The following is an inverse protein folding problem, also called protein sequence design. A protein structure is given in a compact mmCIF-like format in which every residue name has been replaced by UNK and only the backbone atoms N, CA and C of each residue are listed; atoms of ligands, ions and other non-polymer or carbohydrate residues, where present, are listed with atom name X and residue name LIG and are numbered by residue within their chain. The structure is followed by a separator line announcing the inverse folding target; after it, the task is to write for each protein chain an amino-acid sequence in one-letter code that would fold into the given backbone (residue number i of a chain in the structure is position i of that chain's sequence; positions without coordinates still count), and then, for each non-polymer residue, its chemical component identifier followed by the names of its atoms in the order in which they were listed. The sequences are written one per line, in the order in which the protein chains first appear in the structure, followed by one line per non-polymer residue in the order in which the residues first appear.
data_IF_273223497173
#
_entry.id   IF_273223497173
#
_cell.length_a   1.000
_cell.length_b   1.000
_cell.length_c   1.000
_cell.angle_alpha   90.00
_cell.angle_beta   90.00
_cell.angle_gamma   90.00
#
_symmetry.space_group_name_H-M   'P 1'
#
loop_
_entity.id
_entity.type
_entity.pdbx_description
1 polymer ?
#
# COMPACT_ATOMS: atom_id res chain seq x y z
N UNK A 1 79.92 6.03 -1.75
CA UNK A 1 79.83 5.31 -3.33
C UNK A 1 78.40 4.87 -3.81
N UNK A 2 77.99 5.08 -5.57
CA UNK A 2 77.11 4.45 -6.13
C UNK A 2 75.48 4.31 -6.08
N UNK A 3 74.94 5.52 -6.71
CA UNK A 3 73.88 5.57 -7.23
C UNK A 3 73.37 4.14 -7.63
N UNK A 4 72.24 3.59 -7.69
CA UNK A 4 71.38 3.71 -9.29
C UNK A 4 69.69 3.62 -8.96
N UNK A 5 69.54 4.71 -9.27
CA UNK A 5 68.02 5.13 -9.71
C UNK A 5 67.47 4.29 -11.37
N UNK A 6 66.98 3.47 -11.52
CA UNK A 6 65.72 2.95 -13.00
C UNK A 6 65.42 1.99 -12.46
N UNK A 7 64.07 1.48 -12.11
CA UNK A 7 62.98 0.70 -12.79
C UNK A 7 61.60 1.99 -12.84
N UNK A 8 61.06 2.32 -13.26
CA UNK A 8 59.83 1.80 -14.44
C UNK A 8 58.69 2.37 -13.31
N UNK A 9 57.88 3.19 -12.91
CA UNK A 9 57.08 4.12 -13.79
C UNK A 9 55.72 3.35 -14.76
N UNK A 10 55.42 1.64 -13.85
CA UNK A 10 53.89 1.05 -13.96
C UNK A 10 53.85 1.37 -13.36
N UNK A 11 53.01 1.88 -12.30
CA UNK A 11 52.27 1.46 -11.11
C UNK A 11 51.12 2.57 -11.34
N UNK A 12 50.71 3.89 -12.33
CA UNK A 12 50.07 5.13 -12.28
C UNK A 12 49.01 5.23 -13.05
N UNK A 13 49.12 3.88 -14.40
CA UNK A 13 48.17 3.40 -15.13
C UNK A 13 47.34 2.29 -14.66
N UNK A 14 47.47 2.10 -14.33
CA UNK A 14 46.77 0.75 -14.19
C UNK A 14 45.34 1.47 -12.78
N UNK A 15 45.30 2.19 -12.13
CA UNK A 15 44.11 2.48 -10.71
C UNK A 15 43.31 3.82 -11.78
N UNK A 16 43.88 3.96 -12.93
CA UNK A 16 42.66 5.20 -13.55
C UNK A 16 41.45 4.24 -14.97
N UNK A 17 41.78 3.34 -14.96
CA UNK A 17 40.75 2.44 -16.04
C UNK A 17 39.67 1.58 -15.21
N UNK A 18 39.66 1.68 -14.28
CA UNK A 18 38.42 0.83 -13.46
C UNK A 18 37.27 1.83 -12.83
N UNK A 19 37.51 3.44 -13.17
CA UNK A 19 36.08 4.41 -13.17
C UNK A 19 35.61 3.91 -14.50
N UNK A 20 35.84 3.31 -15.50
CA UNK A 20 35.25 3.87 -16.79
C UNK A 20 33.66 3.26 -16.91
N UNK A 21 33.04 2.00 -16.52
CA UNK A 21 32.31 1.46 -16.07
C UNK A 21 30.96 0.92 -15.49
N UNK A 22 31.01 2.36 -14.69
CA UNK A 22 29.58 2.24 -13.81
C UNK A 22 28.42 2.87 -15.01
N UNK A 23 27.64 1.64 -15.71
CA UNK A 23 26.33 2.28 -16.11
C UNK A 23 25.63 2.08 -14.78
N UNK A 24 25.37 3.84 -14.82
CA UNK A 24 24.62 4.49 -14.06
C UNK A 24 23.33 3.89 -15.21
N UNK A 25 22.85 2.88 -14.13
CA UNK A 25 21.69 2.63 -14.14
C UNK A 25 20.45 3.64 -14.33
N UNK A 26 20.15 4.62 -14.94
CA UNK A 26 19.20 5.89 -15.07
C UNK A 26 17.72 4.42 -15.27
N UNK A 27 17.38 4.51 -14.08
CA UNK A 27 15.59 4.73 -14.48
C UNK A 27 15.57 5.28 -15.45
N UNK A 28 14.40 4.89 -16.42
CA UNK A 28 13.72 5.89 -17.73
C UNK A 28 12.88 6.46 -17.35
N UNK A 29 13.16 7.78 -16.68
CA UNK A 29 12.32 8.65 -16.49
C UNK A 29 11.88 9.46 -17.66
N UNK A 30 10.22 9.38 -17.73
CA UNK A 30 9.76 9.60 -19.10
C UNK A 30 9.70 11.23 -19.29
N UNK A 31 10.12 12.03 -20.46
CA UNK A 31 9.84 13.35 -20.19
C UNK A 31 8.34 14.02 -20.92
N UNK A 32 7.48 13.25 -21.20
CA UNK A 32 6.42 13.78 -21.29
C UNK A 32 5.15 12.48 -21.42
N UNK A 33 3.60 12.87 -21.41
CA UNK A 33 2.10 12.09 -21.14
C UNK A 33 2.61 11.24 -21.86
N UNK A 34 2.67 11.08 -23.62
CA UNK A 34 2.58 9.97 -24.63
C UNK A 34 4.02 9.41 -24.13
N UNK A 35 5.10 9.37 -23.94
CA UNK A 35 6.14 8.94 -23.56
C UNK A 35 6.29 8.00 -22.81
N UNK A 36 5.39 8.42 -21.55
CA UNK A 36 5.06 7.84 -19.61
C UNK A 36 3.76 6.70 -20.43
N UNK A 37 2.92 7.11 -21.64
CA UNK A 37 1.34 6.19 -21.83
C UNK A 37 2.05 5.00 -22.44
N UNK A 38 3.24 4.80 -23.49
CA UNK A 38 3.64 4.30 -24.09
C UNK A 38 4.62 3.24 -23.41
N UNK A 39 5.43 3.55 -22.58
CA UNK A 39 6.23 2.47 -21.39
C UNK A 39 5.49 2.25 -20.69
N UNK A 40 4.14 2.80 -20.28
CA UNK A 40 3.32 2.00 -19.02
C UNK A 40 2.96 0.72 -20.12
N UNK A 41 2.29 1.02 -21.31
CA UNK A 41 1.65 -0.45 -21.74
C UNK A 41 3.05 -1.06 -22.30
N UNK A 42 4.11 -0.64 -22.70
CA UNK A 42 5.53 -1.91 -22.65
C UNK A 42 5.71 -2.40 -21.32
N UNK A 43 5.51 -2.02 -20.22
CA UNK A 43 6.36 -2.66 -19.32
C UNK A 43 4.39 -3.37 -18.79
N UNK A 44 3.16 -2.89 -19.06
CA UNK A 44 2.03 -3.84 -18.40
C UNK A 44 2.41 -5.13 -19.79
N UNK A 45 2.26 -4.69 -20.92
CA UNK A 45 2.44 -6.09 -21.56
C UNK A 45 3.80 -6.99 -21.33
N UNK A 46 5.28 -6.75 -20.71
CA UNK A 46 6.19 -7.29 -20.46
C UNK A 46 5.48 -7.85 -19.03
N UNK A 47 4.64 -7.62 -18.08
CA UNK A 47 4.29 -8.12 -16.73
C UNK A 47 3.74 -9.36 -17.64
N UNK A 48 2.39 -9.15 -18.32
CA UNK A 48 1.57 -10.24 -18.75
C UNK A 48 2.35 -11.41 -19.39
N UNK A 49 3.46 -11.23 -20.33
CA UNK A 49 4.31 -12.07 -20.99
C UNK A 49 5.35 -12.94 -19.41
N UNK A 50 5.55 -12.26 -18.80
CA UNK A 50 6.23 -12.89 -17.83
C UNK A 50 5.48 -13.32 -16.36
N UNK A 51 4.16 -13.27 -16.66
CA UNK A 51 3.84 -14.10 -15.51
C UNK A 51 3.10 -15.33 -16.61
N UNK A 52 3.07 -15.56 -17.92
CA UNK A 52 2.75 -16.57 -18.46
C UNK A 52 4.10 -17.43 -18.74
N UNK A 53 5.47 -17.13 -18.34
CA UNK A 53 6.32 -17.78 -18.31
C UNK A 53 6.56 -19.05 -17.14
N UNK A 54 7.76 -19.99 -16.95
CA UNK A 54 8.10 -20.47 -15.80
C UNK A 54 8.47 -19.82 -14.48
N UNK A 55 7.75 -20.21 -13.49
CA UNK A 55 8.34 -19.95 -11.59
C UNK A 55 9.41 -19.98 -11.62
N UNK A 56 10.32 -19.49 -12.37
CA UNK A 56 11.37 -19.33 -11.78
C UNK A 56 12.10 -17.87 -10.68
N UNK A 57 13.27 -18.01 -10.00
CA UNK A 57 13.91 -17.15 -9.36
C UNK A 57 14.02 -15.64 -10.36
N UNK A 58 14.96 -15.95 -11.66
CA UNK A 58 14.96 -14.82 -12.77
C UNK A 58 13.35 -14.40 -13.15
N UNK A 59 12.91 -15.17 -13.59
CA UNK A 59 11.57 -14.81 -13.92
C UNK A 59 10.88 -14.03 -13.06
N UNK A 60 10.74 -14.30 -11.47
CA UNK A 60 10.09 -13.17 -10.70
C UNK A 60 10.95 -12.20 -10.46
N UNK A 61 12.06 -11.98 -9.95
CA UNK A 61 13.46 -10.65 -10.04
C UNK A 61 12.73 -9.93 -11.39
N UNK A 62 12.33 -10.70 -12.60
CA UNK A 62 12.14 -9.52 -14.03
C UNK A 62 10.92 -9.12 -14.00
N UNK A 63 9.81 -9.63 -13.35
CA UNK A 63 8.56 -9.45 -12.51
C UNK A 63 8.41 -8.05 -11.63
N UNK A 64 9.18 -8.25 -10.95
CA UNK A 64 9.43 -7.10 -9.99
C UNK A 64 10.01 -6.28 -10.22
N UNK A 65 11.22 -6.21 -11.17
CA UNK A 65 12.17 -5.00 -11.82
C UNK A 65 10.86 -4.30 -12.85
N UNK A 66 10.08 -4.96 -13.64
CA UNK A 66 8.86 -4.60 -14.22
C UNK A 66 7.91 -3.79 -13.68
N UNK A 67 7.47 -4.36 -12.42
CA UNK A 67 6.66 -3.66 -12.06
C UNK A 67 6.95 -2.36 -11.60
N UNK A 68 8.65 -2.27 -10.80
CA UNK A 68 9.36 -1.24 -9.77
C UNK A 68 9.05 0.16 -11.05
N UNK A 69 9.67 -0.27 -12.57
CA UNK A 69 9.83 0.56 -13.47
C UNK A 69 8.01 0.95 -13.63
N UNK A 70 7.32 0.07 -14.38
CA UNK A 70 5.81 0.87 -14.37
C UNK A 70 5.53 1.98 -13.12
N UNK A 71 5.46 1.28 -12.04
CA UNK A 71 5.49 2.09 -10.97
C UNK A 71 6.16 3.52 -11.12
N UNK A 72 7.59 3.47 -11.09
CA UNK A 72 8.41 4.53 -11.10
C UNK A 72 7.67 5.82 -12.23
N UNK A 73 7.27 5.19 -13.52
CA UNK A 73 7.11 5.88 -14.70
C UNK A 73 5.81 6.28 -14.12
N UNK A 74 4.45 5.69 -13.62
CA UNK A 74 3.33 6.53 -13.32
C UNK A 74 3.56 7.22 -12.05
N UNK A 75 4.38 7.50 -11.47
CA UNK A 75 4.66 8.24 -10.57
C UNK A 75 5.32 9.70 -10.97
N UNK A 76 6.59 9.20 -11.74
CA UNK A 76 6.57 10.68 -12.57
C UNK A 76 5.20 11.20 -13.81
N UNK A 77 4.35 10.57 -13.98
CA UNK A 77 3.11 10.76 -14.96
C UNK A 77 2.36 11.95 -13.83
N UNK A 78 2.11 11.24 -12.87
CA UNK A 78 1.03 12.00 -11.85
C UNK A 78 2.19 13.49 -11.24
N UNK A 79 3.35 13.23 -11.34
CA UNK A 79 3.84 14.32 -10.47
C UNK A 79 3.93 15.38 -11.53
N UNK A 80 4.35 15.19 -13.19
CA UNK A 80 3.87 16.31 -13.91
C UNK A 80 2.43 16.55 -14.12
N UNK A 81 1.71 15.57 -13.82
CA UNK A 81 0.46 15.85 -14.11
C UNK A 81 -0.16 17.28 -12.99
N UNK A 82 0.54 16.78 -11.46
CA UNK A 82 0.57 18.09 -10.43
C UNK A 82 0.91 18.97 -10.63
N UNK A 83 2.02 19.00 -11.45
CA UNK A 83 2.88 20.65 -11.91
C UNK A 83 2.48 21.47 -12.83
N UNK A 84 1.69 21.02 -14.16
CA UNK A 84 0.75 21.22 -15.09
C UNK A 84 -0.46 21.40 -14.43
N UNK A 85 -1.17 21.13 -13.52
CA UNK A 85 -2.35 21.63 -12.84
C UNK A 85 -1.90 22.86 -12.43
N UNK A 86 -1.04 22.67 -11.15
CA UNK A 86 -0.22 23.84 -10.32
C UNK A 86 0.05 24.77 -11.39
N UNK A 87 0.46 24.88 -12.30
CA UNK A 87 0.67 25.83 -13.22
C UNK A 87 -1.22 26.63 -13.98
N UNK A 88 -1.84 25.79 -14.13
CA UNK A 88 -3.26 26.31 -14.35
C UNK A 88 -3.97 26.93 -13.27
N UNK A 89 -3.78 26.38 -12.15
CA UNK A 89 -4.45 26.83 -10.93
C UNK A 89 -4.17 28.04 -10.94
N UNK A 90 -2.23 28.47 -11.13
CA UNK A 90 -1.82 29.87 -10.63
C UNK A 90 -2.75 30.99 -11.76
N UNK A 91 -2.16 30.29 -13.15
CA UNK A 91 -2.96 31.35 -14.19
C UNK A 91 -4.50 31.84 -13.82
N UNK A 92 -5.53 30.78 -13.23
CA UNK A 92 -6.80 30.94 -13.05
C UNK A 92 -6.56 31.98 -12.20
N UNK A 93 -5.95 31.77 -10.73
CA UNK A 93 -6.03 32.41 -9.82
C UNK A 93 -5.62 34.00 -10.16
N UNK A 94 -4.36 34.31 -10.91
CA UNK A 94 -4.22 35.61 -11.24
C UNK A 94 -5.62 36.04 -11.74
N UNK A 95 -5.92 35.68 -13.02
CA UNK A 95 -7.00 35.79 -13.92
C UNK A 95 -8.50 36.32 -12.98
N UNK A 96 -8.53 35.58 -12.03
CA UNK A 96 -9.81 35.53 -10.86
C UNK A 96 -9.87 37.00 -10.37
N UNK A 97 -7.83 37.02 -9.59
CA UNK A 97 -8.09 38.60 -9.03
C UNK A 97 -8.34 39.42 -9.89
N UNK A 98 -6.75 39.58 -11.20
CA UNK A 98 -7.59 40.65 -12.17
C UNK A 98 -9.40 41.18 -12.44
N UNK A 99 -9.78 39.88 -13.19
CA UNK A 99 -11.59 39.97 -13.23
C UNK A 99 -12.14 40.30 -11.77
N UNK A 100 -11.83 39.96 -10.66
CA UNK A 100 -12.25 40.77 -9.23
C UNK A 100 -12.12 42.37 -8.93
N UNK A 101 -10.98 42.50 -9.19
CA UNK A 101 -10.69 43.72 -8.98
C UNK A 101 -11.46 44.72 -10.14
N UNK A 102 -11.46 44.22 -11.21
CA UNK A 102 -12.14 45.16 -12.49
C UNK A 102 -13.62 44.86 -12.20
N UNK A 103 -14.33 43.82 -11.74
CA UNK A 103 -15.74 43.70 -10.96
C UNK A 103 -16.19 44.56 -9.75
N UNK A 104 -15.24 44.63 -9.35
CA UNK A 104 -15.18 45.48 -8.03
C UNK A 104 -14.95 46.97 -8.58
N UNK A 105 -14.05 47.70 -9.30
CA UNK A 105 -14.13 49.20 -9.85
C UNK A 105 -15.26 49.17 -10.24
N UNK A 106 -15.68 48.42 -11.58
CA UNK A 106 -17.33 49.10 -12.12
C UNK A 106 -18.38 48.61 -11.19
N UNK A 107 -19.03 47.77 -10.07
CA UNK A 107 -19.23 47.38 -9.24
C UNK A 107 -19.76 49.20 -8.69
N UNK A 108 -18.47 50.05 -8.29
CA UNK A 108 -18.32 51.09 -7.15
C UNK A 108 -18.80 52.09 -8.15
N UNK A 109 -18.33 52.02 -9.83
CA UNK A 109 -18.96 53.36 -10.64
C UNK A 109 -19.99 53.21 -10.77
N UNK A 110 -20.87 51.89 -11.05
CA UNK A 110 -22.25 51.89 -10.83
C UNK A 110 -23.31 52.21 -9.66
N UNK A 111 -22.51 52.08 -8.61
CA UNK A 111 -23.27 52.32 -7.48
C UNK A 111 -23.11 54.28 -7.57
N UNK A 112 -21.98 54.18 -7.79
CA UNK A 112 -21.98 55.82 -8.12
C UNK A 112 -23.07 56.77 -8.50
N UNK A 113 -23.17 56.24 -10.02
CA UNK A 113 -24.27 56.45 -10.86
C UNK A 113 -25.60 56.54 -10.26
N UNK A 114 -25.67 55.65 -9.97
CA UNK A 114 -27.22 54.84 -9.16
C UNK A 114 -27.34 56.27 -7.92
N UNK A 115 -26.58 56.65 -7.50
CA UNK A 115 -26.74 57.18 -6.25
C UNK A 115 -26.83 59.00 -6.86
N UNK A 116 -26.27 59.44 -7.81
CA UNK A 116 -26.30 60.21 -8.34
C UNK A 116 -27.29 61.46 -9.45
N UNK A 117 -28.11 59.57 -10.03
CA UNK A 117 -29.25 60.29 -10.59
C UNK A 117 -30.06 58.48 -10.21
N UNK A 118 -31.33 58.73 -9.77
CA UNK A 118 -32.44 57.86 -10.03
C UNK A 118 -31.98 57.78 -11.75
N UNK A 119 -31.75 56.34 -12.22
CA UNK A 119 -31.68 55.80 -13.73
C UNK A 119 -32.86 56.75 -14.88
N UNK A 120 -34.15 56.88 -14.48
CA UNK A 120 -34.84 57.85 -15.14
C UNK A 120 -34.38 58.79 -15.30
N UNK A 121 -33.75 59.52 -14.33
CA UNK A 121 -33.82 61.17 -14.46
C UNK A 121 -32.06 61.31 -16.28
N UNK A 122 -31.30 60.19 -15.73
CA UNK A 122 -30.05 59.88 -17.22
C UNK A 122 -30.74 60.15 -18.53
N UNK A 123 -32.01 59.32 -18.06
CA UNK A 123 -32.85 59.53 -19.72
C UNK A 123 -33.48 60.44 -19.61
N UNK A 124 -34.18 60.89 -18.77
CA UNK A 124 -34.63 62.57 -18.83
C UNK A 124 -33.75 63.39 -18.78
N UNK A 125 -32.74 63.67 -18.94
CA UNK A 125 -31.77 64.41 -19.15
C UNK A 125 -31.41 64.38 -20.90
N UNK A 126 -31.69 63.70 -21.49
CA UNK A 126 -31.35 63.75 -22.90
C UNK A 126 -31.76 64.86 -24.20
N UNK A 127 -31.51 65.49 -24.44
CA UNK A 127 -31.89 66.73 -25.81
C UNK A 127 -33.06 66.31 -26.72
N UNK A 128 -32.81 64.75 -26.65
CA UNK A 128 -34.00 64.70 -28.41
C UNK A 128 -34.35 63.26 -27.55
N UNK A 129 -35.25 62.39 -28.56
CA UNK A 129 -36.10 61.05 -28.24
C UNK A 129 -34.86 60.26 -28.68
N UNK A 130 -33.89 60.67 -29.97
CA UNK A 130 -32.63 59.77 -30.35
C UNK A 130 -31.87 59.49 -28.92
N UNK A 131 -31.16 60.69 -28.54
CA UNK A 131 -30.46 60.45 -27.43
C UNK A 131 -31.10 59.87 -26.06
N UNK A 132 -32.21 60.33 -25.85
CA UNK A 132 -32.91 58.79 -24.88
C UNK A 132 -32.82 57.76 -24.92
N UNK A 133 -33.17 57.46 -26.61
CA UNK A 133 -33.07 56.10 -27.10
C UNK A 133 -31.36 55.57 -26.93
N UNK A 134 -30.83 56.26 -27.55
CA UNK A 134 -29.13 55.37 -27.34
C UNK A 134 -28.97 55.93 -25.74
N UNK A 135 -28.76 56.18 -24.46
CA UNK A 135 -28.79 56.15 -23.52
C UNK A 135 -29.19 55.31 -22.81
N UNK A 136 -30.88 54.60 -23.36
CA UNK A 136 -31.29 53.35 -22.64
C UNK A 136 -30.69 52.30 -23.22
N UNK A 137 -30.27 52.45 -24.69
CA UNK A 137 -29.37 51.07 -25.18
C UNK A 137 -28.22 51.20 -24.43
N UNK A 138 -27.18 52.01 -23.98
CA UNK A 138 -26.06 51.91 -23.67
C UNK A 138 -26.41 51.40 -22.00
N UNK A 139 -27.71 51.88 -21.22
CA UNK A 139 -27.38 50.89 -19.92
C UNK A 139 -27.95 49.61 -20.18
N UNK A 140 -28.94 49.54 -20.76
CA UNK A 140 -29.02 48.25 -21.06
C UNK A 140 -27.73 46.99 -21.68
N UNK A 141 -27.17 48.07 -22.27
CA UNK A 141 -25.80 47.11 -23.03
C UNK A 141 -24.32 46.82 -21.65
N UNK A 142 -24.64 48.06 -20.54
CA UNK A 142 -23.87 47.80 -19.60
C UNK A 142 -24.17 46.65 -18.64
N UNK A 143 -25.56 46.48 -18.21
CA UNK A 143 -26.20 45.77 -17.82
C UNK A 143 -25.68 44.00 -18.14
N UNK A 144 -25.96 44.12 -19.11
CA UNK A 144 -25.38 42.38 -20.13
C UNK A 144 -24.43 42.51 -19.91
N UNK A 145 -23.79 43.80 -20.01
CA UNK A 145 -22.10 43.04 -19.79
C UNK A 145 -21.68 42.75 -18.50
N UNK A 146 -22.22 43.22 -17.45
CA UNK A 146 -22.13 43.50 -15.92
C UNK A 146 -22.99 42.30 -16.06
N UNK A 147 -23.62 41.70 -16.19
CA UNK A 147 -24.01 39.66 -16.02
C UNK A 147 -23.30 38.77 -16.29
N UNK A 148 -22.71 38.93 -18.02
CA UNK A 148 -21.81 38.12 -18.58
C UNK A 148 -20.56 37.85 -17.63
N UNK A 149 -19.93 39.44 -17.35
CA UNK A 149 -19.00 39.41 -16.19
C UNK A 149 -19.12 38.05 -14.68
N UNK A 150 -20.18 39.09 -14.16
CA UNK A 150 -20.08 37.52 -13.36
C UNK A 150 -20.49 36.31 -13.22
N UNK A 151 -21.14 35.87 -14.36
CA UNK A 151 -21.47 34.30 -14.95
C UNK A 151 -20.04 34.16 -15.48
N UNK A 152 -18.66 34.67 -15.84
CA UNK A 152 -17.48 34.33 -16.10
C UNK A 152 -17.13 34.58 -14.99
N UNK A 153 -16.60 34.90 -13.54
CA UNK A 153 -16.36 34.70 -13.02
C UNK A 153 -16.63 33.45 -11.45
N UNK A 154 -18.15 33.27 -11.92
CA UNK A 154 -18.65 31.95 -11.27
C UNK A 154 -18.24 30.66 -11.97
N UNK A 155 -17.93 30.76 -13.17
CA UNK A 155 -17.88 29.62 -14.10
C UNK A 155 -16.12 29.54 -14.01
N UNK A 156 -15.07 30.98 -13.73
CA UNK A 156 -13.72 30.93 -13.27
C UNK A 156 -13.33 30.01 -11.80
N UNK A 157 -14.51 30.85 -10.66
CA UNK A 157 -14.55 30.38 -9.56
C UNK A 157 -14.44 29.01 -9.31
N UNK A 158 -15.18 28.56 -10.25
CA UNK A 158 -16.02 27.04 -9.85
C UNK A 158 -15.30 25.96 -10.71
N UNK A 159 -14.55 26.53 -11.86
CA UNK A 159 -13.30 25.49 -12.32
C UNK A 159 -12.14 25.94 -11.51
N UNK A 160 -11.78 26.61 -10.53
CA UNK A 160 -10.44 27.06 -10.19
C UNK A 160 -10.80 25.90 -8.80
N UNK A 161 -11.87 26.22 -8.03
CA UNK A 161 -12.27 24.95 -7.06
C UNK A 161 -12.26 23.51 -7.26
N UNK A 162 -12.59 23.35 -8.36
CA UNK A 162 -12.40 21.70 -9.37
C UNK A 162 -11.22 21.19 -9.46
N UNK A 163 -10.39 22.18 -9.58
CA UNK A 163 -9.05 22.08 -10.22
C UNK A 163 -8.27 21.88 -9.10
N UNK A 164 -8.52 22.95 -7.46
CA UNK A 164 -7.59 22.55 -6.42
C UNK A 164 -8.22 20.93 -5.84
N UNK A 165 -9.52 20.49 -6.11
CA UNK A 165 -9.89 19.36 -5.94
C UNK A 165 -9.05 18.27 -6.54
N UNK A 166 -9.25 18.50 -7.89
CA UNK A 166 -8.09 17.60 -8.48
C UNK A 166 -6.91 17.53 -8.28
N UNK A 167 -6.51 18.38 -8.18
CA UNK A 167 -4.86 18.14 -7.27
C UNK A 167 -4.55 17.51 -5.89
N UNK A 168 -5.98 17.49 -5.10
CA UNK A 168 -5.97 16.95 -3.72
C UNK A 168 -5.65 15.52 -4.16
N UNK A 169 -6.52 14.94 -5.41
CA UNK A 169 -6.96 13.65 -5.42
C UNK A 169 -5.74 13.14 -6.03
N UNK A 170 -4.57 13.86 -7.16
CA UNK A 170 -3.42 13.47 -7.69
C UNK A 170 -2.41 13.34 -6.61
N UNK A 171 -1.99 14.18 -5.74
CA UNK A 171 -1.55 14.16 -4.16
C UNK A 171 -1.65 12.85 -3.61
N UNK A 172 -2.87 12.37 -3.28
CA UNK A 172 -3.79 11.32 -2.70
C UNK A 172 -3.09 10.01 -3.67
N UNK A 173 -2.83 10.23 -4.69
CA UNK A 173 -2.74 8.92 -5.61
C UNK A 173 -1.26 8.98 -5.33
N UNK A 174 -0.56 10.04 -5.82
CA UNK A 174 0.89 10.22 -5.99
C UNK A 174 1.45 9.61 -4.60
N UNK A 175 1.13 9.78 -3.23
CA UNK A 175 1.34 9.20 -1.89
C UNK A 175 1.11 7.79 -2.02
N UNK A 176 -0.01 6.89 -2.39
CA UNK A 176 -0.37 5.49 -2.81
C UNK A 176 0.49 5.29 -3.52
N UNK A 177 1.50 5.89 -4.62
CA UNK A 177 1.85 5.03 -5.60
C UNK A 177 3.30 4.87 -5.13
N UNK A 178 4.27 5.94 -4.65
CA UNK A 178 5.01 6.08 -3.88
C UNK A 178 5.09 4.98 -2.42
N UNK A 179 3.83 4.71 -1.64
CA UNK A 179 3.69 3.66 -0.90
C UNK A 179 4.32 2.32 -1.53
N UNK A 180 3.46 2.10 -2.55
CA UNK A 180 3.16 0.69 -3.62
C UNK A 180 4.69 0.64 -4.02
N UNK A 181 5.01 1.80 -4.48
CA UNK A 181 6.92 1.06 -5.03
C UNK A 181 7.84 0.89 -3.80
N UNK A 182 8.03 1.61 -2.44
CA UNK A 182 8.52 1.23 -1.90
C UNK A 182 7.68 -0.58 -0.82
N UNK A 183 6.62 -1.11 -0.85
CA UNK A 183 6.57 -2.48 -0.71
C UNK A 183 7.06 -3.00 -2.05
N UNK A 184 6.68 -2.76 -3.91
CA UNK A 184 7.11 -3.65 -4.15
C UNK A 184 8.77 -3.69 -4.11
N UNK A 185 9.90 -2.96 -3.76
CA UNK A 185 11.54 -2.97 -3.10
C UNK A 185 11.45 -3.90 -2.36
N UNK A 186 10.73 -3.73 -1.10
CA UNK A 186 11.01 -4.65 0.31
C UNK A 186 10.80 -5.98 -0.17
N UNK A 187 9.72 -6.38 -1.19
CA UNK A 187 9.32 -7.50 -1.58
C UNK A 187 10.43 -8.02 -2.38
N UNK A 188 10.65 -7.39 -3.36
CA UNK A 188 12.09 -8.09 -4.16
C UNK A 188 13.34 -8.30 -3.00
N UNK A 189 13.17 -7.29 -2.26
CA UNK A 189 14.69 -7.54 -1.14
C UNK A 189 14.49 -8.58 -0.70
N UNK A 190 13.04 -9.42 -0.01
CA UNK A 190 12.48 -10.31 1.04
C UNK A 190 12.84 -11.39 0.14
N UNK A 191 12.75 -11.73 -1.27
CA UNK A 191 12.76 -12.43 -2.08
C UNK A 191 14.20 -13.18 -2.26
N UNK A 192 14.55 -11.81 -2.79
CA UNK A 192 16.57 -12.10 -2.51
C UNK A 192 17.06 -12.58 -1.29
N UNK A 193 16.72 -12.26 -0.60
CA UNK A 193 17.26 -12.69 1.13
C UNK A 193 17.26 -13.96 1.35
N UNK A 194 15.35 -14.60 1.40
CA UNK A 194 15.43 -16.22 1.39
C UNK A 194 15.97 -16.90 0.41
N UNK A 195 15.99 -16.09 -0.36
CA UNK A 195 16.61 -17.12 -1.87
C UNK A 195 18.22 -17.23 -1.95
N UNK A 196 18.73 -16.09 -1.57
CA UNK A 196 20.69 -15.53 -1.20
C UNK A 196 20.95 -15.77 -3.11
N UNK A 197 19.64 -15.13 -4.16
CA UNK A 197 19.95 -15.51 -5.17
C UNK A 197 20.43 -17.05 -6.02
N UNK A 198 19.60 -17.80 -5.33
CA UNK A 198 19.78 -19.22 -5.69
C UNK A 198 18.41 -19.61 -5.60
N UNK A 199 18.73 -20.36 -7.13
CA UNK A 199 17.51 -20.89 -7.81
C UNK A 199 17.15 -22.13 -7.08
N UNK A 200 18.00 -22.78 -6.58
CA UNK A 200 17.83 -23.98 -6.30
C UNK A 200 16.53 -23.79 -4.48
N UNK A 201 17.53 -22.43 -3.81
CA UNK A 201 16.32 -22.46 -2.69
C UNK A 201 14.96 -21.66 -2.77
N UNK A 202 14.90 -21.04 -4.09
CA UNK A 202 13.68 -20.95 -4.76
C UNK A 202 12.71 -21.58 -4.75
N UNK A 203 13.37 -23.14 -5.60
CA UNK A 203 12.39 -23.87 -5.86
C UNK A 203 11.95 -25.00 -4.60
N UNK A 204 12.98 -24.64 -3.71
CA UNK A 204 12.45 -25.37 -2.20
C UNK A 204 11.96 -24.63 -1.31
N UNK A 205 11.84 -23.37 -1.85
CA UNK A 205 10.55 -22.62 -0.88
C UNK A 205 9.30 -22.73 -1.82
N UNK A 206 9.46 -22.50 -2.67
CA UNK A 206 8.30 -23.30 -3.57
C UNK A 206 7.71 -24.09 -3.27
N UNK A 207 8.30 -25.67 -3.42
CA UNK A 207 8.17 -26.95 -3.15
C UNK A 207 7.21 -27.17 -1.43
N UNK A 208 8.05 -26.37 -0.53
CA UNK A 208 7.23 -25.89 0.84
C UNK A 208 5.68 -25.60 1.22
N UNK A 209 6.10 -24.37 0.32
CA UNK A 209 4.91 -23.60 0.08
C UNK A 209 3.86 -24.52 -0.33
N UNK A 210 4.20 -25.14 -1.52
CA UNK A 210 2.64 -26.27 -1.90
C UNK A 210 2.11 -27.12 -0.85
N UNK A 211 3.56 -27.46 -0.38
CA UNK A 211 3.27 -28.73 0.47
C UNK A 211 2.36 -28.17 1.82
N UNK A 212 2.61 -27.49 2.17
CA UNK A 212 1.86 -26.09 3.78
C UNK A 212 0.50 -26.37 2.43
N UNK A 213 0.35 -25.52 1.71
CA UNK A 213 -0.90 -25.55 1.08
C UNK A 213 -1.63 -26.19 1.07
N UNK A 214 -1.25 -27.34 0.96
CA UNK A 214 -1.78 -29.09 0.33
C UNK A 214 -2.60 -29.43 1.59
N UNK A 215 -1.22 -29.24 2.51
CA UNK A 215 -1.28 -29.71 4.32
C UNK A 215 -3.26 -28.88 5.04
N UNK A 216 -2.54 -27.85 4.65
CA UNK A 216 -3.71 -26.69 5.26
C UNK A 216 -5.53 -26.64 4.63
N UNK A 217 -5.29 -26.83 2.79
CA UNK A 217 -6.48 -27.72 2.43
C UNK A 217 -7.26 -28.75 2.97
N UNK A 218 -6.22 -29.96 2.96
CA UNK A 218 -6.41 -31.08 3.92
C UNK A 218 -7.43 -31.41 4.89
N UNK A 219 -6.60 -30.24 5.87
CA UNK A 219 -7.17 -30.29 7.38
C UNK A 219 -8.50 -29.22 7.07
N UNK A 220 -8.80 -28.44 6.24
CA UNK A 220 -9.60 -27.59 6.11
C UNK A 220 -10.88 -28.30 5.99
N UNK A 221 -10.55 -29.05 4.72
CA UNK A 221 -11.65 -29.92 4.18
C UNK A 221 -12.05 -31.07 5.03
N UNK A 222 -11.11 -31.69 6.30
CA UNK A 222 -11.50 -32.54 7.40
C UNK A 222 -12.50 -31.90 8.50
N UNK A 223 -11.89 -30.83 8.68
CA UNK A 223 -13.33 -29.89 9.20
C UNK A 223 -14.41 -29.35 8.84
N UNK A 224 -14.67 -29.24 7.74
CA UNK A 224 -15.94 -29.46 6.59
C UNK A 224 -16.32 -28.20 6.28
N UNK A 225 -14.76 -27.59 5.79
CA UNK A 225 -14.40 -25.98 5.02
C UNK A 225 -14.69 -24.90 5.77
N UNK A 226 -14.50 -23.40 4.75
CA UNK A 226 -13.98 -22.73 5.62
C UNK A 226 -14.44 -21.75 5.55
N UNK A 227 -16.13 -21.55 6.15
CA UNK A 227 -17.13 -21.05 5.65
C UNK A 227 -16.52 -19.75 6.64
N UNK A 228 -16.95 -18.50 5.91
CA UNK A 228 -16.95 -17.17 7.20
C UNK A 228 -18.08 -17.24 7.73
N UNK A 229 -17.14 -16.42 9.21
CA UNK A 229 -17.77 -16.02 10.33
C UNK A 229 -17.92 -14.54 10.84
N UNK A 230 -18.92 -14.41 11.40
CA UNK A 230 -19.09 -12.68 11.90
C UNK A 230 -18.92 -12.80 13.37
N UNK A 231 -18.19 -11.85 14.04
CA UNK A 231 -17.83 -11.26 15.14
C UNK A 231 -16.82 -12.13 16.30
N UNK A 232 -15.82 -12.81 15.36
CA UNK A 232 -15.04 -13.87 16.35
C UNK A 232 -13.86 -13.12 16.64
N UNK A 233 -13.86 -12.11 16.28
CA UNK A 233 -12.71 -10.89 17.14
C UNK A 233 -13.12 -11.06 18.42
N UNK A 234 -12.21 -11.17 19.58
CA UNK A 234 -13.00 -11.08 20.93
C UNK A 234 -11.17 -10.50 21.57
N UNK A 235 -11.03 -9.56 22.11
CA UNK A 235 -9.79 -8.53 23.70
C UNK A 235 -10.58 -8.48 24.42
N UNK A 236 -9.14 -8.75 25.25
CA UNK A 236 -9.68 -8.62 26.62
C UNK A 236 -7.94 -8.31 27.44
N UNK A 237 -7.77 -8.23 28.79
CA UNK A 237 -6.20 -7.65 29.43
C UNK A 237 -4.83 -8.67 28.60
N UNK A 238 -4.94 -9.86 28.09
CA UNK A 238 -4.29 -10.32 27.61
C UNK A 238 -3.43 -10.36 25.79
N UNK A 239 -4.72 -9.77 25.46
CA UNK A 239 -4.60 -9.38 23.74
C UNK A 239 -6.07 -9.69 23.14
N UNK A 240 -6.05 -9.43 21.96
CA UNK A 240 -7.05 -9.83 20.96
C UNK A 240 -7.10 -11.23 20.60
N UNK A 241 -8.16 -11.85 20.43
CA UNK A 241 -8.12 -13.40 19.80
C UNK A 241 -8.66 -13.05 18.40
N UNK A 242 -7.91 -13.74 17.22
CA UNK A 242 -8.51 -13.59 16.06
C UNK A 242 -8.13 -14.51 15.00
N UNK A 243 -9.93 -14.84 14.70
CA UNK A 243 -9.86 -16.18 13.90
C UNK A 243 -9.63 -15.90 12.43
N UNK A 244 -9.11 -16.53 11.54
CA UNK A 244 -8.89 -16.22 10.09
C UNK A 244 -10.23 -16.49 9.16
N UNK A 245 -11.06 -16.84 10.03
CA UNK A 245 -12.26 -17.24 8.79
C UNK A 245 -13.18 -15.83 9.32
N UNK A 246 -12.68 -15.33 10.14
CA UNK A 246 -13.73 -13.72 10.61
C UNK A 246 -14.06 -12.75 9.05
N UNK A 247 -15.59 -12.87 8.85
CA UNK A 247 -15.82 -11.41 7.72
C UNK A 247 -15.00 -9.99 7.52
N UNK A 248 -14.32 -9.82 8.61
CA UNK A 248 -13.16 -8.79 8.46
C UNK A 248 -11.86 -9.07 7.36
N UNK A 249 -11.65 -10.55 7.35
CA UNK A 249 -10.45 -10.23 6.31
C UNK A 249 -10.48 -11.88 5.71
N UNK A 250 -11.75 -13.08 6.37
CA UNK A 250 -11.45 -13.86 5.21
C UNK A 250 -11.55 -14.49 4.28
N UNK A 251 -11.91 -13.43 3.28
CA UNK A 251 -12.12 -13.22 1.84
C UNK A 251 -10.94 -12.78 1.45
N UNK A 252 -9.36 -12.01 2.42
CA UNK A 252 -8.62 -11.22 1.58
C UNK A 252 -7.60 -12.63 1.13
N UNK A 253 -7.64 -12.42 -0.20
CA UNK A 253 -6.14 -13.49 -0.16
C UNK A 253 -4.70 -13.01 0.46
N UNK A 254 -4.23 -13.94 0.69
CA UNK A 254 -2.43 -13.75 0.81
C UNK A 254 -1.58 -13.55 -0.37
N UNK A 255 -1.01 -12.90 0.03
CA UNK A 255 0.66 -12.25 -0.51
C UNK A 255 0.32 -12.68 -2.29
N UNK A 256 -1.09 -12.09 -3.04
CA UNK A 256 -1.57 -12.29 -4.05
C UNK A 256 -1.87 -13.22 -4.83
N UNK A 257 -1.47 -14.20 -4.12
CA UNK A 257 -1.86 -16.05 -3.98
C UNK A 257 -3.64 -16.22 -4.53
N UNK A 258 -4.22 -16.76 -4.77
CA UNK A 258 -5.27 -17.49 -4.79
C UNK A 258 -6.39 -18.14 -3.39
N UNK A 259 -4.85 -18.06 -2.53
CA UNK A 259 -5.44 -18.53 -1.23
C UNK A 259 -5.75 -17.65 -0.19
N UNK A 260 -7.52 -17.54 0.40
CA UNK A 260 -8.10 -16.65 1.48
C UNK A 260 -7.10 -17.63 2.68
N UNK A 261 -7.54 -15.84 3.39
CA UNK A 261 -7.14 -16.05 4.89
C UNK A 261 -8.57 -17.26 5.53
N UNK A 262 -9.49 -17.25 5.21
CA UNK A 262 -10.43 -18.08 5.76
C UNK A 262 -10.21 -20.06 5.63
N UNK A 263 -8.64 -19.85 4.61
CA UNK A 263 -8.75 -21.38 4.18
C UNK A 263 -7.05 -21.93 4.69
N UNK A 264 -6.46 -20.36 4.56
CA UNK A 264 -4.70 -21.14 4.98
C UNK A 264 -4.28 -20.15 5.90
N UNK A 265 -5.24 -19.00 6.70
CA UNK A 265 -4.46 -18.28 7.63
C UNK A 265 -4.03 -18.01 8.82
N UNK A 266 -4.14 -19.52 9.37
CA UNK A 266 -4.18 -20.04 10.56
C UNK A 266 -2.57 -19.45 11.30
N UNK A 267 -1.39 -19.21 10.27
CA UNK A 267 -0.47 -18.88 10.57
C UNK A 267 -0.22 -17.03 11.11
N UNK A 268 -1.23 -16.41 10.08
CA UNK A 268 -0.98 -14.91 9.88
C UNK A 268 -1.74 -15.17 11.15
N UNK A 269 -2.74 -15.56 11.50
CA UNK A 269 -3.85 -14.90 12.91
C UNK A 269 -3.27 -15.68 14.02
N UNK A 270 -2.22 -16.55 13.86
CA UNK A 270 -1.32 -16.85 14.99
C UNK A 270 -0.16 -15.67 15.25
N UNK A 271 0.29 -15.24 14.52
CA UNK A 271 1.19 -14.19 14.73
C UNK A 271 0.54 -12.87 14.85
N UNK A 272 -1.02 -12.57 14.38
CA UNK A 272 -1.46 -11.34 14.69
C UNK A 272 -1.67 -11.05 16.61
N UNK A 273 -2.24 -12.81 17.17
CA UNK A 273 -2.81 -12.98 18.42
C UNK A 273 -1.31 -12.64 19.40
N UNK A 274 -0.35 -12.92 18.90
CA UNK A 274 1.14 -12.84 19.62
C UNK A 274 1.25 -11.58 19.91
N UNK A 275 0.94 -10.95 18.50
CA UNK A 275 1.56 -9.50 18.67
C UNK A 275 0.58 -8.51 19.08
N UNK A 276 -0.58 -8.77 18.97
CA UNK A 276 -1.87 -7.94 20.26
C UNK A 276 -1.49 -8.31 21.22
N UNK A 277 -0.74 -9.40 22.16
CA UNK A 277 -0.09 -9.97 23.15
C UNK A 277 0.64 -8.70 23.36
N UNK A 278 1.56 -8.40 22.66
CA UNK A 278 2.93 -7.54 23.12
C UNK A 278 2.33 -6.52 22.60
N UNK A 279 1.16 -5.71 22.66
CA UNK A 279 0.65 -4.17 22.48
C UNK A 279 0.85 -3.81 21.25
N UNK A 280 1.38 -4.60 20.11
CA UNK A 280 1.06 -4.43 18.67
C UNK A 280 -0.79 -4.82 17.80
N UNK A 281 -0.48 -3.55 17.22
CA UNK A 281 -2.19 -3.02 16.36
C UNK A 281 -1.36 -3.70 14.92
N UNK A 282 -1.38 -5.29 14.71
CA UNK A 282 -0.87 -6.09 13.99
C UNK A 282 -2.26 -7.22 13.16
N UNK A 283 -3.57 -6.33 12.44
CA UNK A 283 -4.28 -7.34 12.36
C UNK A 283 -3.67 -8.47 11.29
N UNK A 284 -5.33 -9.66 11.16
CA UNK A 284 -4.34 -10.12 10.00
C UNK A 284 -4.59 -10.30 8.73
N UNK A 285 -5.83 -8.99 8.69
CA UNK A 285 -5.86 -8.44 7.45
C UNK A 285 -4.46 -7.63 6.47
N UNK A 286 -3.56 -6.75 7.87
CA UNK A 286 -2.40 -6.17 7.56
C UNK A 286 -1.76 -7.27 6.63
N UNK A 287 -0.94 -8.36 7.49
CA UNK A 287 -0.42 -9.28 7.52
C UNK A 287 -0.75 -9.44 5.89
N UNK A 288 -2.00 -10.15 5.31
CA UNK A 288 -2.71 -10.70 4.37
C UNK A 288 -2.23 -9.85 3.31
N UNK A 289 -2.43 -8.83 3.22
CA UNK A 289 -1.88 -7.72 1.78
C UNK A 289 -0.84 -7.33 1.67
N UNK A 290 -0.01 -7.62 2.92
CA UNK A 290 1.74 -7.43 2.82
C UNK A 290 2.30 -8.21 1.51
N UNK A 291 2.58 -7.65 0.69
CA UNK A 291 3.28 -8.34 -0.68
C UNK A 291 5.05 -8.67 0.31
N UNK A 292 5.66 -7.83 1.30
CA UNK A 292 6.70 -8.31 1.95
C UNK A 292 6.47 -9.56 2.98
N UNK A 293 5.07 -9.54 3.04
CA UNK A 293 5.17 -10.81 4.32
C UNK A 293 5.71 -12.58 3.81
N UNK A 294 5.00 -12.26 2.57
CA UNK A 294 5.13 -13.43 1.36
C UNK A 294 5.81 -13.90 0.69
N UNK A 295 6.37 -15.44 -0.07
CA UNK A 295 6.69 -15.67 -1.27
C UNK A 295 5.71 -15.53 -2.12
N UNK A 296 5.99 -14.60 -2.90
CA UNK A 296 5.12 -14.54 -4.18
C UNK A 296 4.19 -15.28 -4.79
N UNK A 297 3.08 -14.97 -5.17
CA UNK A 297 1.84 -16.04 -5.59
C UNK A 297 1.62 -16.96 -4.93
N UNK A 298 2.24 -17.25 -3.54
CA UNK A 298 2.16 -18.84 -3.09
C UNK A 298 1.16 -18.73 -2.00
N UNK A 299 1.55 -17.20 -1.16
CA UNK A 299 0.73 -17.23 0.24
C UNK A 299 1.60 -18.01 1.52
N UNK A 300 2.65 -18.58 1.43
CA UNK A 300 3.57 -19.06 2.07
C UNK A 300 4.15 -17.46 2.91
N UNK A 301 4.31 -17.27 4.05
CA UNK A 301 4.56 -16.47 5.22
C UNK A 301 6.19 -16.35 5.24
N UNK A 302 7.08 -15.94 4.82
CA UNK A 302 8.25 -15.65 5.16
C UNK A 302 8.61 -15.70 6.82
N UNK A 303 10.14 -16.49 7.12
CA UNK A 303 10.39 -16.42 8.51
C UNK A 303 10.44 -14.73 8.99
N UNK A 304 10.85 -13.87 8.25
CA UNK A 304 11.19 -12.43 8.57
C UNK A 304 10.66 -11.72 7.69
N UNK A 305 9.63 -10.51 8.33
CA UNK A 305 8.96 -9.38 7.26
C UNK A 305 8.69 -7.99 8.38
N UNK A 306 8.22 -6.99 7.02
CA UNK A 306 7.43 -5.58 7.85
C UNK A 306 6.08 -6.05 7.45
N UNK A 307 5.35 -5.30 8.41
CA UNK A 307 3.90 -5.06 8.71
C UNK A 307 3.73 -3.86 9.36
N UNK A 308 2.95 -2.47 8.85
CA UNK A 308 2.76 -1.43 9.83
C UNK A 308 4.05 -1.19 10.16
N UNK A 309 5.03 -1.05 9.34
CA UNK A 309 6.62 -0.48 10.17
C UNK A 309 7.22 -1.19 11.33
N UNK A 310 7.13 -2.45 11.78
CA UNK A 310 7.24 -3.09 12.47
C UNK A 310 7.76 -4.66 11.52
N UNK A 311 8.99 -4.86 12.50
CA UNK A 311 9.93 -5.90 12.04
C UNK A 311 9.34 -7.44 12.71
N UNK A 312 8.31 -8.27 11.69
CA UNK A 312 8.09 -9.38 12.07
C UNK A 312 9.23 -10.53 12.09
N UNK A 313 9.90 -11.53 13.06
CA UNK A 313 10.59 -12.42 13.13
C UNK A 313 9.72 -13.66 13.59
N UNK A 314 9.69 -14.66 13.17
CA UNK A 314 9.56 -16.02 13.17
C UNK A 314 11.06 -16.94 13.07
N UNK A 315 10.82 -17.77 14.41
CA UNK A 315 11.40 -18.43 14.86
C UNK A 315 11.34 -19.91 15.01
N UNK A 316 11.99 -21.10 14.16
CA UNK A 316 11.53 -22.71 14.75
C UNK A 316 12.15 -22.83 15.94
N UNK A 317 11.77 -23.57 16.86
CA UNK A 317 12.45 -23.89 18.23
C UNK A 317 11.90 -25.34 18.54
N UNK A 318 12.51 -25.84 19.81
CA UNK A 318 12.61 -27.36 20.28
C UNK A 318 11.07 -27.40 20.97
N UNK A 319 10.21 -28.20 20.55
CA UNK A 319 8.99 -28.62 21.93
C UNK A 319 9.55 -28.54 23.09
N UNK A 320 10.50 -28.94 23.30
CA UNK A 320 11.16 -28.66 24.93
C UNK A 320 11.20 -27.35 25.96
N UNK A 321 10.96 -26.23 24.58
CA UNK A 321 10.92 -25.02 25.39
C UNK A 321 9.22 -24.12 26.27
N UNK A 322 8.28 -25.51 25.71
CA UNK A 322 7.03 -24.88 25.74
C UNK A 322 6.59 -24.58 27.16
N UNK A 323 7.37 -25.02 28.00
CA UNK A 323 6.59 -25.13 29.51
C UNK A 323 7.40 -24.21 29.87
N UNK A 324 8.68 -23.41 29.93
CA UNK A 324 9.75 -22.53 29.87
C UNK A 324 9.05 -20.96 29.25
N UNK A 325 8.61 -20.92 28.25
CA UNK A 325 7.87 -20.09 27.37
C UNK A 325 6.51 -19.75 28.24
N UNK A 326 5.76 -20.67 28.14
CA UNK A 326 4.07 -19.79 28.66
C UNK A 326 4.54 -19.86 30.69
N UNK A 327 5.80 -20.30 31.27
CA UNK A 327 5.80 -20.02 32.65
C UNK A 327 6.66 -18.74 32.72
N UNK A 328 6.86 -18.26 31.83
CA UNK A 328 7.64 -16.51 31.20
C UNK A 328 6.54 -15.37 30.92
N UNK A 329 5.41 -16.46 30.94
CA UNK A 329 4.31 -15.27 30.03
C UNK A 329 4.37 -15.29 28.51
N UNK A 330 5.42 -15.99 27.85
CA UNK A 330 5.68 -15.85 26.67
C UNK A 330 4.90 -16.55 25.61
N UNK A 331 3.61 -16.65 24.67
CA UNK A 331 2.97 -17.25 24.25
C UNK A 331 3.76 -18.03 23.20
N UNK A 332 3.57 -19.10 22.76
CA UNK A 332 4.30 -19.92 21.85
C UNK A 332 3.41 -20.33 20.61
N UNK A 333 3.08 -20.21 19.27
CA UNK A 333 2.89 -20.69 18.01
C UNK A 333 3.49 -22.65 17.89
N UNK A 334 2.22 -23.02 17.96
CA UNK A 334 2.62 -24.57 18.17
C UNK A 334 2.04 -24.91 16.68
N UNK A 335 2.62 -25.58 15.77
CA UNK A 335 2.15 -26.41 14.29
C UNK A 335 1.75 -28.10 14.98
N UNK A 336 0.46 -28.42 14.45
CA UNK A 336 0.56 -29.45 14.73
C UNK A 336 0.22 -30.56 13.26
N UNK A 337 0.21 -31.55 13.89
CA UNK A 337 0.61 -32.45 13.24
C UNK A 337 1.82 -32.43 11.57
N UNK A 338 1.76 -33.20 10.67
CA UNK A 338 2.90 -33.62 10.00
C UNK A 338 2.60 -32.78 9.11
N UNK A 339 3.33 -31.41 9.11
CA UNK A 339 3.32 -30.61 7.98
C UNK A 339 3.42 -29.04 8.17
N UNK A 340 3.69 -28.32 9.45
CA UNK A 340 2.30 -28.65 10.25
C UNK A 340 1.20 -28.09 9.63
N UNK A 341 0.06 -28.97 9.81
CA UNK A 341 -1.10 -29.02 8.96
C UNK A 341 -1.81 -28.17 9.55
N UNK A 342 -1.69 -27.11 10.43
CA UNK A 342 -2.37 -25.97 11.34
C UNK A 342 -1.59 -25.39 12.36
N UNK A 343 -1.55 -24.59 12.61
CA UNK A 343 -1.13 -23.41 13.50
C UNK A 343 -1.94 -23.23 14.69
N UNK A 344 -2.09 -23.26 16.39
CA UNK A 344 -2.71 -22.94 17.02
C UNK A 344 -1.36 -21.73 17.88
N UNK A 345 -2.12 -21.06 18.92
CA UNK A 345 -1.63 -20.26 20.29
C UNK A 345 -1.63 -20.67 21.34
N UNK A 346 -0.71 -21.54 21.85
CA UNK A 346 -0.44 -21.65 23.10
C UNK A 346 0.40 -20.39 23.96
N UNK A 347 -1.07 -19.97 24.85
CA UNK A 347 -0.74 -18.69 26.10
C UNK A 347 -0.62 -19.13 27.07
N UNK A 348 -0.95 -20.19 27.85
CA UNK A 348 -0.46 -20.19 29.52
C UNK A 348 -0.57 -21.85 29.30
N UNK A 349 -0.41 -22.60 30.85
CA UNK A 349 -0.45 -23.75 31.16
C UNK A 349 -1.45 -23.49 32.59
N UNK A 350 -2.27 -24.69 32.55
CA UNK A 350 -3.32 -24.46 33.51
C UNK A 350 -3.21 -25.56 34.62
N UNK A 351 -2.19 -26.26 35.58
CA UNK A 351 -2.10 -27.34 36.25
C UNK A 351 -1.21 -27.78 34.63
N UNK A 352 -2.12 -29.26 34.93
CA UNK A 352 -1.04 -30.20 33.31
C UNK A 352 -1.33 -30.24 31.98
N UNK A 353 -2.83 -28.73 31.99
CA UNK A 353 -3.09 -28.24 30.90
C UNK A 353 -2.67 -27.08 29.52
N UNK A 354 -2.48 -27.13 28.64
CA UNK A 354 -2.18 -26.15 27.87
C UNK A 354 -3.37 -25.62 27.61
N UNK A 355 -3.49 -24.52 27.69
CA UNK A 355 -4.57 -23.36 27.17
C UNK A 355 -4.38 -22.79 25.79
N UNK A 356 -5.12 -23.00 24.82
CA UNK A 356 -4.99 -22.78 23.36
C UNK A 356 -5.69 -22.02 22.94
N UNK A 357 -5.34 -20.44 21.84
CA UNK A 357 -6.34 -20.36 21.16
C UNK A 357 -6.24 -20.56 19.71
N UNK A 358 -7.29 -21.12 18.70
CA UNK A 358 -7.45 -22.28 17.96
C UNK A 358 -7.69 -20.89 16.67
N UNK A 359 -6.95 -20.71 15.79
CA UNK A 359 -7.37 -19.76 14.59
C UNK A 359 -8.45 -20.00 13.79
N UNK A 360 -8.91 -21.50 13.75
CA UNK A 360 -9.87 -21.74 12.29
C UNK A 360 -11.16 -22.00 13.24
N UNK A 361 -11.28 -22.67 14.57
CA UNK A 361 -12.45 -23.20 15.47
C UNK A 361 -13.21 -21.78 15.75
N UNK A 362 -14.93 -21.62 15.44
CA UNK A 362 -15.32 -21.14 15.88
C UNK A 362 -15.55 -20.96 17.17
N UNK A 363 -15.21 -19.54 17.65
CA UNK A 363 -14.85 -18.82 19.34
C UNK A 363 -13.76 -19.67 19.65
N UNK A 364 -12.31 -20.45 19.07
CA UNK A 364 -11.48 -21.14 18.93
C UNK A 364 -10.59 -20.69 20.67
N UNK A 365 -11.21 -19.37 21.26
CA UNK A 365 -10.30 -18.87 22.03
C UNK A 365 -11.43 -19.12 23.47
N UNK A 366 -12.51 -19.88 23.11
CA UNK A 366 -13.68 -19.35 23.76
C UNK A 366 -14.56 -18.49 23.74
N UNK A 367 -15.75 -18.11 23.97
CA UNK A 367 -16.61 -16.98 24.30
C UNK A 367 -15.93 -15.79 24.60
N UNK A 368 -15.74 -15.52 25.73
CA UNK A 368 -14.56 -14.76 26.00
C UNK A 368 -13.31 -14.29 25.77
N UNK A 369 -13.17 -15.10 24.71
CA UNK A 369 -11.60 -15.01 24.75
C UNK A 369 -9.97 -15.56 25.23
N UNK A 370 -10.54 -16.01 26.29
CA UNK A 370 -9.37 -16.44 27.40
C UNK A 370 -8.64 -17.36 26.93
N UNK A 371 -9.06 -18.23 25.84
CA UNK A 371 -8.46 -19.78 25.75
C UNK A 371 -9.29 -20.68 26.05
N UNK A 372 -8.95 -22.26 25.47
CA UNK A 372 -9.62 -23.44 26.11
C UNK A 372 -8.49 -24.60 26.12
N UNK A 373 -8.31 -25.55 26.98
CA UNK A 373 -7.83 -26.48 27.21
C UNK A 373 -7.65 -27.04 25.64
N UNK A 374 -6.07 -27.67 25.35
CA UNK A 374 -5.99 -27.91 24.26
C UNK A 374 -6.50 -29.30 24.07
N UNK A 375 -6.97 -30.33 24.92
CA UNK A 375 -7.54 -31.72 24.73
C UNK A 375 -8.44 -31.45 24.74
N UNK A 376 -9.58 -30.02 24.55
CA UNK A 376 -10.59 -29.89 24.12
C UNK A 376 -10.75 -30.47 22.36
N UNK A 377 -9.74 -30.63 21.76
CA UNK A 377 -9.79 -30.74 20.51
C UNK A 377 -8.09 -31.74 20.10
N UNK A 378 -7.54 -31.57 20.82
CA UNK A 378 -6.23 -32.11 19.90
C UNK A 378 -5.38 -32.19 21.52
N UNK A 379 -3.98 -33.17 21.08
CA UNK A 379 -3.31 -33.59 22.11
C UNK A 379 -1.72 -33.10 21.69
N UNK A 380 -1.61 -33.02 22.85
CA UNK A 380 0.30 -32.59 23.07
C UNK A 380 0.96 -33.17 21.98
N UNK A 381 0.91 -35.04 21.66
CA UNK A 381 1.46 -35.69 21.11
C UNK A 381 1.12 -35.30 19.53
N UNK A 382 0.45 -34.23 19.50
CA UNK A 382 -0.28 -33.54 17.71
C UNK A 382 0.95 -32.33 17.24
N UNK A 383 1.56 -31.77 18.48
CA UNK A 383 2.55 -30.86 18.28
C UNK A 383 3.90 -31.28 17.66
N UNK A 384 4.26 -30.93 16.80
CA UNK A 384 5.26 -30.93 16.08
C UNK A 384 6.25 -30.43 15.25
N UNK A 385 6.16 -29.14 15.97
CA UNK A 385 6.86 -27.75 15.79
C UNK A 385 6.66 -27.04 16.56
N UNK A 386 7.52 -26.06 16.72
CA UNK A 386 7.26 -24.97 17.91
C UNK A 386 8.05 -23.24 16.89
N UNK A 387 7.24 -22.50 17.17
CA UNK A 387 7.64 -20.65 16.78
C UNK A 387 7.65 -20.15 17.50
N UNK A 388 8.93 -19.59 17.74
CA UNK A 388 8.71 -17.84 18.64
C UNK A 388 8.42 -16.79 17.37
N UNK A 389 8.06 -15.80 17.95
CA UNK A 389 7.77 -14.70 17.20
C UNK A 389 8.18 -13.67 17.99
N UNK A 390 8.97 -12.95 17.50
CA UNK A 390 9.65 -11.24 17.69
C UNK A 390 9.33 -10.12 17.11
N UNK A 391 8.70 -9.14 17.40
CA UNK A 391 8.69 -7.88 16.75
C UNK A 391 9.49 -6.64 17.43
N UNK A 392 10.15 -5.94 16.24
CA UNK A 392 11.16 -5.17 16.75
C UNK A 392 10.65 -3.70 15.71
#
# INVERSE_FOLDING_TARGET
MKFHVKKVSILLGICLVFFAFTKTVSAQTCSNTEECNRLIQEYQNEISKLQGQASTLKNQIAQFDTQIKLTTVKIAQTAEQIKMLGGRINQLGDSLAALTEAFNSRAVETYKLSKFENNLVYILTAYNIEDAVSKFHYLEKIQEEDQSLLKRLEDAQTTYEGQKADQEVLQKQLKTQQANLNAQKLAKNNLLLATKNDEVKYQQLLSQAKAQLSAFQSFVTRQGGASILSNQTKCNDWGCYYNQRDSEWGNIGMGGSSYTMANYGCLVSSVSMVASHYGKNIKPGDIAVSNDAFVPATGYLYHSFSVNGITVSISSVSKSIIDSELSAGRPVIAGLYSGPDHFIVLTRKDGDNYIMRDPFMENGAGSDGSGRPLTDKYSFSDITSLRLVSFN
#
